data_IF_460053909348
#
_entry.id   IF_460053909348
#
_cell.length_a   1.000
_cell.length_b   1.000
_cell.length_c   1.000
_cell.angle_alpha   90.00
_cell.angle_beta   90.00
_cell.angle_gamma   90.00
#
_symmetry.space_group_name_H-M   'P 1'
#
loop_
_entity.id
_entity.type
_entity.pdbx_description
1 polymer ?
#
# COMPACT_ATOMS: atom_id res chain seq x y z
N UNK A 1 -12.86 58.48 48.31
CA UNK A 1 -12.55 58.33 47.58
C UNK A 1 -12.67 56.51 47.37
N UNK A 2 -13.47 56.39 46.08
CA UNK A 2 -13.30 54.69 45.97
C UNK A 2 -13.75 54.60 44.62
N UNK A 3 -12.98 54.12 43.77
CA UNK A 3 -13.23 53.98 42.42
C UNK A 3 -13.26 52.40 42.27
N UNK A 4 -13.96 52.03 41.88
CA UNK A 4 -14.60 51.04 41.43
C UNK A 4 -14.62 50.75 39.51
N UNK A 5 -13.80 50.07 39.19
CA UNK A 5 -13.40 49.79 37.71
C UNK A 5 -14.26 48.28 37.36
N UNK A 6 -14.77 48.42 36.49
CA UNK A 6 -15.33 47.59 35.68
C UNK A 6 -14.66 46.33 34.86
N UNK A 7 -14.90 44.87 35.35
CA UNK A 7 -14.22 44.44 34.46
C UNK A 7 -14.72 43.83 33.39
N UNK A 8 -13.40 43.81 32.39
CA UNK A 8 -14.13 44.05 30.97
C UNK A 8 -14.23 42.23 30.54
N UNK A 9 -14.98 41.71 30.20
CA UNK A 9 -14.80 40.02 30.26
C UNK A 9 -15.00 40.27 28.54
N UNK A 10 -13.32 39.88 28.20
CA UNK A 10 -13.27 39.39 26.99
C UNK A 10 -14.03 37.26 26.34
N UNK A 11 -15.16 37.61 25.18
CA UNK A 11 -15.49 36.48 25.15
C UNK A 11 -14.46 36.16 23.97
N UNK A 12 -14.03 34.77 24.22
CA UNK A 12 -12.85 34.42 23.34
C UNK A 12 -14.15 33.19 22.38
N UNK A 13 -14.02 33.68 21.43
CA UNK A 13 -14.98 32.69 20.48
C UNK A 13 -13.65 31.93 20.02
N UNK A 14 -13.52 30.64 20.65
CA UNK A 14 -13.33 29.65 20.18
C UNK A 14 -13.99 28.87 19.04
N UNK A 15 -13.09 28.93 18.03
CA UNK A 15 -13.50 28.42 16.67
C UNK A 15 -12.96 26.65 17.27
N UNK A 16 -14.00 26.12 17.18
CA UNK A 16 -13.64 24.37 16.70
C UNK A 16 -13.73 24.60 15.84
N UNK A 17 -12.00 23.95 15.37
CA UNK A 17 -12.32 23.40 14.39
C UNK A 17 -12.12 21.88 14.36
N UNK A 18 -13.13 20.72 13.64
CA UNK A 18 -13.24 19.99 13.58
C UNK A 18 -12.10 19.43 13.05
N UNK A 19 -11.66 18.77 14.14
CA UNK A 19 -9.74 17.59 14.33
C UNK A 19 -10.63 16.17 13.85
N UNK A 20 -11.00 16.46 12.11
CA UNK A 20 -10.33 15.07 11.52
C UNK A 20 -8.95 14.67 11.48
N UNK A 21 -8.18 14.01 12.73
CA UNK A 21 -6.34 14.24 12.75
C UNK A 21 -6.42 12.41 12.26
N UNK A 22 -7.65 11.99 11.06
CA UNK A 22 -6.92 10.62 10.99
C UNK A 22 -5.57 10.83 9.85
N UNK A 23 -4.33 10.82 11.66
CA UNK A 23 -3.33 10.20 10.99
C UNK A 23 -3.44 8.86 10.40
N UNK A 24 -3.23 8.33 9.66
CA UNK A 24 -3.39 6.37 9.27
C UNK A 24 -1.99 5.68 10.68
N UNK A 25 -2.43 5.26 11.10
CA UNK A 25 -2.23 4.37 12.41
C UNK A 25 -0.78 3.79 11.05
N UNK A 26 0.66 4.40 11.40
CA UNK A 26 1.94 3.86 10.52
C UNK A 26 1.77 2.01 10.65
N UNK A 27 1.40 1.19 11.79
CA UNK A 27 1.31 -0.35 11.65
C UNK A 27 0.63 -0.78 10.58
N UNK A 28 -0.42 0.03 10.09
CA UNK A 28 -1.37 -0.28 9.11
C UNK A 28 -0.68 -0.20 7.85
N UNK A 29 0.43 0.53 7.86
CA UNK A 29 0.64 1.17 6.14
C UNK A 29 1.42 0.37 5.49
N UNK A 30 1.92 -0.14 4.48
CA UNK A 30 2.88 -0.89 3.64
C UNK A 30 3.32 0.00 2.13
N UNK A 31 4.55 0.23 2.24
CA UNK A 31 4.65 1.46 1.19
C UNK A 31 5.46 0.50 0.08
N UNK A 32 5.03 0.67 -1.08
CA UNK A 32 5.81 -0.05 -2.12
C UNK A 32 6.77 0.97 -2.90
N UNK A 33 8.07 0.29 -3.35
CA UNK A 33 8.78 1.28 -4.62
C UNK A 33 9.47 0.27 -5.54
N UNK A 34 9.87 1.21 -6.63
CA UNK A 34 10.82 0.37 -7.38
C UNK A 34 9.65 -0.46 -8.71
N UNK A 35 8.83 -0.26 -8.54
CA UNK A 35 7.60 -0.99 -9.29
C UNK A 35 7.54 -1.25 -10.97
N UNK A 36 7.76 -2.03 -11.60
CA UNK A 36 7.88 -2.08 -13.15
C UNK A 36 6.86 -3.27 -12.89
N UNK A 37 6.32 -3.60 -14.13
CA UNK A 37 5.69 -4.58 -14.72
C UNK A 37 5.78 -4.04 -16.42
N UNK A 38 5.56 -5.89 -17.23
CA UNK A 38 5.28 -6.30 -18.45
C UNK A 38 4.13 -6.77 -18.43
N UNK A 39 3.19 -6.29 -19.21
CA UNK A 39 1.99 -7.35 -19.98
C UNK A 39 1.45 -7.10 -21.32
N UNK A 40 1.91 -8.05 -22.09
CA UNK A 40 1.55 -8.17 -23.25
C UNK A 40 -0.07 -8.78 -23.64
N UNK A 41 -0.70 -9.28 -22.79
CA UNK A 41 -2.11 -9.85 -23.13
C UNK A 41 -2.51 -9.46 -21.23
N UNK A 42 -3.65 -8.74 -21.19
CA UNK A 42 -4.15 -8.69 -19.80
C UNK A 42 -4.80 -10.04 -19.43
N UNK A 43 -5.03 -10.93 -20.53
CA UNK A 43 -6.19 -12.21 -20.25
C UNK A 43 -5.06 -13.67 -19.92
N UNK A 44 -4.37 -13.67 -20.65
CA UNK A 44 -3.08 -15.08 -20.96
C UNK A 44 -2.64 -15.10 -19.61
N UNK A 45 -1.87 -14.36 -19.35
CA UNK A 45 -0.87 -14.01 -18.02
C UNK A 45 0.69 -14.50 -18.67
N UNK A 46 0.77 -15.32 -19.59
CA UNK A 46 2.05 -15.67 -19.74
C UNK A 46 2.87 -14.20 -20.51
N UNK A 47 4.08 -14.77 -21.01
CA UNK A 47 5.13 -14.16 -20.77
C UNK A 47 4.77 -11.92 -19.85
N UNK A 48 4.13 -12.25 -19.11
CA UNK A 48 3.56 -10.90 -18.53
C UNK A 48 4.70 -11.48 -16.85
N UNK A 49 5.09 -10.32 -16.62
CA UNK A 49 5.99 -10.16 -15.16
C UNK A 49 6.19 -8.91 -14.67
N UNK A 50 6.22 -8.61 -13.16
CA UNK A 50 6.12 -8.08 -12.27
C UNK A 50 7.33 -7.89 -11.28
N UNK A 51 7.93 -6.45 -11.07
CA UNK A 51 9.26 -6.34 -9.78
C UNK A 51 8.27 -5.53 -9.25
N UNK A 52 8.50 -5.10 -7.70
CA UNK A 52 8.73 -4.60 -6.60
C UNK A 52 8.97 -4.56 -5.17
N UNK A 53 9.51 -3.33 -4.66
CA UNK A 53 9.78 -3.84 -3.08
C UNK A 53 8.87 -3.31 -2.30
N UNK A 54 8.19 -4.06 -1.04
CA UNK A 54 7.59 -3.57 -0.21
C UNK A 54 8.17 -2.89 0.89
N UNK A 55 8.01 -2.03 2.02
CA UNK A 55 8.52 -1.91 2.84
C UNK A 55 7.14 -1.90 3.71
N UNK A 56 7.37 -2.42 5.49
CA UNK A 56 6.87 -1.68 6.68
C UNK A 56 7.84 -1.10 7.64
N UNK A 57 7.17 -0.30 7.86
CA UNK A 57 8.16 0.74 9.06
C UNK A 57 8.02 0.33 10.23
N UNK A 58 6.50 -0.10 10.94
CA UNK A 58 6.56 -0.60 12.16
C UNK A 58 7.06 -1.61 12.32
N UNK A 59 7.24 -2.36 10.89
CA UNK A 59 7.54 -3.98 11.63
C UNK A 59 9.15 -4.11 11.03
N UNK A 60 9.66 -2.86 10.60
CA UNK A 60 11.21 -2.81 9.75
C UNK A 60 11.80 -3.94 9.19
N UNK A 61 10.79 -4.21 8.34
CA UNK A 61 10.39 -5.28 6.98
C UNK A 61 10.71 -4.96 5.64
N UNK A 62 11.48 -5.46 5.27
CA UNK A 62 11.37 -5.38 3.26
C UNK A 62 11.55 -6.55 2.89
N UNK A 63 10.51 -6.71 1.74
CA UNK A 63 10.21 -8.07 0.97
C UNK A 63 10.73 -7.50 -0.91
N UNK A 64 10.94 -8.30 -1.38
CA UNK A 64 10.60 -8.38 -3.17
C UNK A 64 9.48 -9.27 -3.63
N UNK A 65 8.68 -8.63 -3.75
CA UNK A 65 7.46 -9.24 -4.55
C UNK A 65 7.97 -9.59 -6.05
N UNK A 66 7.97 -10.60 -7.40
CA UNK A 66 8.20 -10.67 -8.27
C UNK A 66 7.33 -11.75 -8.89
N UNK A 67 7.14 -11.88 -10.47
CA UNK A 67 6.71 -13.08 -10.70
C UNK A 67 7.40 -13.20 -11.83
N UNK A 68 7.81 -14.57 -12.53
CA UNK A 68 8.60 -14.94 -14.03
C UNK A 68 7.58 -14.83 -15.19
N UNK A 69 8.17 -14.07 -16.09
CA UNK A 69 7.45 -14.67 -17.23
C UNK A 69 6.54 -15.67 -18.05
N UNK A 70 7.29 -17.00 -17.55
CA UNK A 70 6.33 -18.25 -17.41
C UNK A 70 5.48 -18.34 -16.45
N UNK A 71 5.37 -17.71 -15.53
CA UNK A 71 3.94 -17.93 -14.48
C UNK A 71 2.73 -17.08 -14.71
N UNK A 72 1.86 -17.76 -14.62
CA UNK A 72 0.33 -16.95 -14.93
C UNK A 72 0.73 -15.48 -13.86
N UNK A 73 0.70 -14.19 -14.69
CA UNK A 73 0.62 -13.02 -13.38
C UNK A 73 -0.81 -12.97 -12.78
N UNK A 74 -2.35 -12.76 -13.86
CA UNK A 74 -3.48 -12.49 -13.06
C UNK A 74 -4.01 -13.64 -12.14
N UNK A 75 -4.44 -13.31 -11.31
CA UNK A 75 -5.37 -14.46 -10.24
C UNK A 75 -6.43 -14.01 -9.31
N UNK A 76 -7.67 -14.06 -9.83
CA UNK A 76 -8.49 -13.29 -8.60
C UNK A 76 -8.51 -14.18 -7.11
N UNK A 77 -7.55 -15.30 -7.17
CA UNK A 77 -7.58 -16.56 -6.41
C UNK A 77 -6.54 -16.78 -5.48
N UNK A 78 -5.72 -16.63 -6.09
CA UNK A 78 -3.91 -17.13 -6.05
C UNK A 78 -3.26 -15.68 -5.52
N UNK A 79 -2.87 -15.95 -4.26
CA UNK A 79 -1.87 -14.96 -3.69
C UNK A 79 -0.28 -15.46 -4.14
N UNK A 80 1.00 -14.72 -4.49
CA UNK A 80 2.14 -14.87 -4.72
C UNK A 80 2.83 -14.53 -3.66
N UNK A 81 3.63 -15.62 -3.31
CA UNK A 81 4.81 -15.22 -1.96
C UNK A 81 5.92 -14.17 -1.92
N UNK A 82 5.94 -13.12 -1.63
CA UNK A 82 7.01 -11.74 -1.80
C UNK A 82 7.79 -13.01 -0.59
N UNK A 83 9.65 -12.83 -0.90
CA UNK A 83 10.30 -13.08 -0.82
C UNK A 83 10.96 -11.80 0.89
N UNK A 84 10.37 -12.05 1.99
CA UNK A 84 10.25 -11.29 2.99
C UNK A 84 11.91 -10.99 3.77
N UNK A 85 12.49 -9.82 3.81
CA UNK A 85 13.69 -9.86 5.00
C UNK A 85 13.46 -9.27 6.23
N UNK A 86 12.85 -9.63 7.07
CA UNK A 86 12.86 -8.95 8.67
C UNK A 86 13.27 -10.00 9.59
N UNK A 87 13.62 -8.85 10.60
CA UNK A 87 13.94 -10.07 12.21
C UNK A 87 13.34 -10.89 12.42
N UNK A 88 11.54 -10.70 12.24
CA UNK A 88 10.54 -11.30 12.77
C UNK A 88 10.60 -12.27 11.82
N UNK A 89 10.72 -13.95 11.78
CA UNK A 89 10.12 -14.91 10.87
C UNK A 89 8.65 -15.32 10.68
N UNK A 90 8.10 -14.69 11.96
CA UNK A 90 6.44 -14.82 11.45
C UNK A 90 5.63 -13.92 10.63
N UNK A 91 6.56 -12.70 9.78
CA UNK A 91 6.03 -11.78 8.61
C UNK A 91 5.94 -13.15 7.55
N UNK A 92 5.20 -12.87 7.23
CA UNK A 92 4.78 -12.95 5.49
C UNK A 92 3.76 -12.18 4.89
N UNK A 93 4.83 -11.93 3.42
CA UNK A 93 4.00 -10.74 2.66
C UNK A 93 3.46 -11.47 1.59
N UNK A 94 2.43 -11.51 0.60
CA UNK A 94 2.12 -12.22 -0.53
C UNK A 94 0.90 -11.05 -1.25
N UNK A 95 1.51 -10.84 -2.75
CA UNK A 95 0.60 -9.89 -3.81
C UNK A 95 -0.54 -11.14 -4.46
N UNK A 96 -1.15 -10.30 -5.23
CA UNK A 96 -2.15 -10.52 -5.81
C UNK A 96 -2.64 -9.56 -6.93
N UNK A 97 -2.42 -9.92 -7.98
CA UNK A 97 -2.76 -8.89 -9.77
C UNK A 97 -4.48 -9.61 -9.82
N UNK A 98 -5.43 -9.23 -10.10
CA UNK A 98 -6.31 -9.44 -10.61
C UNK A 98 -6.58 -9.56 -12.24
N UNK A 99 -7.24 -10.04 -11.99
CA UNK A 99 -7.61 -10.07 -14.04
C UNK A 99 -7.83 -8.72 -14.32
N UNK A 100 -7.43 -8.23 -15.47
CA UNK A 100 -7.36 -6.42 -16.14
C UNK A 100 -6.57 -5.91 -15.12
N UNK A 101 -5.41 -5.96 -14.67
CA UNK A 101 -4.54 -5.41 -13.53
C UNK A 101 -4.83 -3.81 -13.73
N UNK A 102 -5.96 -3.63 -12.83
CA UNK A 102 -6.45 -2.61 -12.74
C UNK A 102 -6.35 -2.31 -10.79
N UNK A 103 -5.93 -3.09 -10.32
CA UNK A 103 -5.15 -3.02 -8.94
C UNK A 103 -3.89 -4.20 -8.62
N UNK A 104 -3.44 -3.49 -7.43
CA UNK A 104 -2.56 -4.31 -6.91
C UNK A 104 -3.10 -4.68 -4.89
N UNK A 105 -2.89 -6.29 -4.56
CA UNK A 105 -3.21 -6.00 -3.39
C UNK A 105 -1.77 -6.85 -2.91
N UNK A 106 -1.77 -6.58 -1.41
CA UNK A 106 -0.84 -6.78 -0.55
C UNK A 106 -1.58 -7.92 0.35
N UNK A 107 -1.24 -8.54 1.03
CA UNK A 107 -1.77 -9.62 2.23
C UNK A 107 -0.33 -9.31 3.09
N UNK A 108 -0.41 -9.00 4.17
CA UNK A 108 0.21 -9.10 5.38
C UNK A 108 0.21 -10.25 6.33
N UNK A 109 0.85 -11.29 6.37
CA UNK A 109 0.33 -11.17 8.03
C UNK A 109 1.31 -11.87 8.88
N UNK A 110 1.16 -11.49 10.05
CA UNK A 110 2.03 -11.36 11.36
C UNK A 110 1.61 -11.30 12.62
N UNK A 111 2.70 -11.51 13.90
CA UNK A 111 2.13 -12.26 15.04
C UNK A 111 2.57 -10.93 16.14
N UNK A 112 1.36 -10.70 16.80
CA UNK A 112 1.24 -9.13 17.40
C UNK A 112 0.48 -10.14 19.27
N UNK A 113 1.23 -9.94 20.41
CA UNK A 113 0.89 -10.14 21.45
C UNK A 113 0.37 -12.22 21.74
N UNK A 114 1.11 -12.83 21.00
CA UNK A 114 0.87 -14.28 20.76
C UNK A 114 -0.70 -14.59 19.90
N UNK A 115 -0.97 -13.45 19.43
CA UNK A 115 -2.22 -13.78 18.30
C UNK A 115 -1.77 -13.53 16.94
N UNK A 116 -2.07 -14.39 15.91
CA UNK A 116 -2.04 -14.40 14.16
C UNK A 116 -2.70 -13.75 13.89
N UNK A 117 -1.98 -11.98 13.20
CA UNK A 117 -2.86 -11.09 12.61
C UNK A 117 -2.50 -11.56 10.97
N UNK A 118 -3.92 -11.14 9.93
CA UNK A 118 -3.31 -11.07 8.86
C UNK A 118 -4.30 -9.41 8.57
N UNK A 119 -3.17 -8.99 7.37
CA UNK A 119 -4.46 -8.13 6.77
C UNK A 119 -4.12 -7.65 5.27
N UNK A 120 -4.96 -7.38 4.86
CA UNK A 120 -5.11 -6.95 3.40
C UNK A 120 -5.06 -5.36 2.92
N UNK A 121 -4.34 -5.15 1.97
CA UNK A 121 -4.10 -3.81 1.72
C UNK A 121 -4.61 -3.77 -0.29
N UNK A 122 -5.32 -2.84 -0.74
CA UNK A 122 -5.50 -2.61 -1.97
C UNK A 122 -5.17 -1.29 -2.55
N UNK A 123 -4.49 -1.10 -3.72
CA UNK A 123 -4.58 0.21 -4.76
C UNK A 123 -4.37 -0.06 -6.22
N UNK A 124 -5.25 0.66 -6.63
CA UNK A 124 -5.90 0.64 -8.16
C UNK A 124 -3.96 0.74 -8.83
N UNK A 125 -4.15 0.09 -10.02
CA UNK A 125 -2.70 0.45 -10.43
C UNK A 125 -2.72 0.89 -12.04
N UNK A 126 -3.63 1.42 -12.06
CA UNK A 126 -3.49 2.57 -13.57
C UNK A 126 -3.23 3.78 -13.47
N UNK A 127 -1.57 3.71 -12.88
CA UNK A 127 -0.76 4.55 -13.32
C UNK A 127 -1.43 6.09 -13.22
N UNK A 128 -1.21 6.34 -11.58
CA UNK A 128 -1.52 7.51 -11.19
C UNK A 128 -0.05 8.79 -11.74
N UNK A 129 -0.79 9.19 -12.74
CA UNK A 129 0.63 9.88 -13.58
C UNK A 129 0.68 11.62 -12.81
N UNK A 130 -0.20 11.65 -12.03
CA UNK A 130 0.37 12.81 -10.96
C UNK A 130 0.64 12.39 -9.55
N UNK A 131 0.90 10.95 -9.37
CA UNK A 131 1.97 10.34 -8.14
C UNK A 131 3.29 9.86 -8.42
N UNK A 132 3.57 9.75 -10.13
CA UNK A 132 5.18 9.50 -10.56
C UNK A 132 4.74 8.08 -11.22
N UNK A 133 3.51 7.92 -11.65
CA UNK A 133 2.94 6.33 -12.31
C UNK A 133 3.19 6.70 -13.93
N UNK A 134 3.88 5.70 -14.63
CA UNK A 134 3.76 5.80 -16.32
C UNK A 134 3.33 4.33 -16.72
N UNK A 135 2.45 4.51 -18.05
CA UNK A 135 2.19 3.37 -18.79
C UNK A 135 2.89 3.53 -20.34
N UNK A 136 3.73 3.08 -20.83
CA UNK A 136 3.83 3.07 -22.13
C UNK A 136 3.48 1.50 -22.94
N UNK A 137 3.01 1.29 -24.26
CA UNK A 137 2.63 0.42 -24.82
C UNK A 137 4.53 0.32 -25.96
N UNK A 138 4.88 -0.67 -25.57
CA UNK A 138 5.71 -1.50 -26.49
C UNK A 138 5.77 -2.96 -27.00
N UNK A 139 5.76 -2.47 -28.38
CA UNK A 139 4.97 -3.71 -29.00
C UNK A 139 3.56 -4.18 -28.89
N UNK A 140 3.56 -5.90 -28.77
CA UNK A 140 1.96 -6.00 -28.65
C UNK A 140 1.54 -5.80 -27.10
N UNK A 141 2.72 -5.73 -26.23
CA UNK A 141 2.35 -5.58 -24.44
C UNK A 141 2.51 -3.55 -24.04
N UNK A 142 2.14 -3.61 -22.64
CA UNK A 142 2.24 -2.21 -21.90
C UNK A 142 3.64 -2.29 -21.05
N UNK A 143 4.39 -1.76 -21.05
CA UNK A 143 5.25 -1.51 -19.76
C UNK A 143 4.69 -0.24 -18.70
N UNK A 144 4.69 -1.03 -17.05
CA UNK A 144 4.59 0.40 -16.58
C UNK A 144 5.69 0.19 -15.32
N UNK A 145 5.75 1.55 -14.95
CA UNK A 145 6.66 1.95 -14.01
C UNK A 145 5.59 3.04 -13.02
N UNK A 146 6.18 2.89 -11.77
CA UNK A 146 5.57 3.94 -10.24
C UNK A 146 7.25 3.90 -10.12
N UNK A 147 7.97 5.06 -10.08
CA UNK A 147 8.91 5.60 -9.41
C UNK A 147 9.16 6.43 -8.34
N UNK A 148 7.76 6.92 -7.74
CA UNK A 148 7.75 7.55 -6.33
C UNK A 148 6.64 6.10 -5.55
N UNK A 149 7.31 6.29 -4.42
CA UNK A 149 6.60 5.46 -3.35
C UNK A 149 5.23 5.37 -3.33
N UNK A 150 4.45 4.17 -3.49
CA UNK A 150 3.03 4.36 -3.10
C UNK A 150 2.68 3.94 -1.66
N UNK A 151 1.53 3.97 -0.76
CA UNK A 151 1.20 3.63 0.56
C UNK A 151 -0.32 2.64 -0.08
N UNK A 152 -0.04 1.94 0.80
CA UNK A 152 -1.11 0.52 0.59
C UNK A 152 -1.41 0.71 1.90
N UNK A 153 -2.69 1.01 2.43
CA UNK A 153 -3.37 0.78 3.56
C UNK A 153 -3.94 -0.19 4.37
N UNK A 154 -3.79 -1.27 4.92
CA UNK A 154 -4.33 -2.24 5.63
C UNK A 154 -5.93 -1.88 6.26
N UNK A 155 -6.87 -2.17 5.51
CA UNK A 155 -8.41 -1.64 5.64
C UNK A 155 -8.83 -3.09 6.28
N UNK A 156 -8.60 -4.07 6.50
CA UNK A 156 -9.25 -5.52 6.94
C UNK A 156 -8.03 -6.44 7.45
N UNK A 157 -8.08 -6.23 8.59
CA UNK A 157 -7.37 -6.98 9.39
C UNK A 157 -8.52 -8.47 10.18
N UNK A 158 -8.15 -9.30 10.23
CA UNK A 158 -8.40 -10.78 10.56
C UNK A 158 -7.33 -11.36 12.24
N UNK A 159 -7.76 -11.74 13.09
CA UNK A 159 -6.51 -12.30 14.30
C UNK A 159 -7.49 -13.52 14.52
#
# INVERSE_FOLDING_TARGET
MHFTIPFFALLTLALAFPQDDENPNPDMMLRTSDFQAYTSDATDGYANWIACLVSDDAHTMMATCSMASNETLYSDRTWHPCKVYASDPTIKLSFQIPAGFNEMKLKKSWESNGMYMSGMAAQGTHWNANDGGNATTIGSGTYYVQAEPWAFEITNISG
#
